data_IF_285675891607
#
_entry.id   IF_285675891607
#
_cell.length_a   1.000
_cell.length_b   1.000
_cell.length_c   1.000
_cell.angle_alpha   90.00
_cell.angle_beta   90.00
_cell.angle_gamma   90.00
#
_symmetry.space_group_name_H-M   'P 1'
#
loop_
_entity.id
_entity.type
_entity.pdbx_description
1 polymer ?
#
# COMPACT_ATOMS: atom_id res chain seq x y z
N UNK A 1 -85.97 -20.52 58.06
CA UNK A 1 -85.90 -19.22 59.58
C UNK A 1 -84.85 -18.51 60.05
N UNK A 2 -84.98 -17.59 59.88
CA UNK A 2 -84.11 -16.32 60.66
C UNK A 2 -82.93 -15.94 58.92
N UNK A 3 -83.08 -14.38 58.71
CA UNK A 3 -82.74 -13.26 58.81
C UNK A 3 -81.31 -12.51 58.75
N UNK A 4 -81.86 -11.22 58.28
CA UNK A 4 -80.52 -10.51 58.30
C UNK A 4 -80.20 -10.96 57.02
N UNK A 5 -79.28 -9.72 56.19
CA UNK A 5 -79.20 -7.98 56.30
C UNK A 5 -78.79 -7.35 55.34
N UNK A 6 -78.53 -5.77 54.72
CA UNK A 6 -79.55 -4.85 54.44
C UNK A 6 -79.38 -4.38 53.49
N UNK A 7 -80.18 -3.38 53.27
CA UNK A 7 -79.85 -1.95 51.83
C UNK A 7 -79.35 -0.75 52.81
N UNK A 8 -78.20 -0.40 51.77
CA UNK A 8 -77.77 0.85 52.18
C UNK A 8 -77.27 1.69 50.79
N UNK A 9 -77.50 2.99 50.73
CA UNK A 9 -77.85 3.52 49.18
C UNK A 9 -76.59 5.01 49.09
N UNK A 10 -76.06 4.94 47.97
CA UNK A 10 -75.72 5.70 47.12
C UNK A 10 -74.67 7.17 47.34
N UNK A 11 -74.44 7.97 46.78
CA UNK A 11 -72.69 7.84 46.20
C UNK A 11 -71.91 8.83 46.56
N UNK A 12 -70.67 9.22 46.08
CA UNK A 12 -69.78 10.33 46.04
C UNK A 12 -68.76 10.10 45.23
N UNK A 13 -68.80 11.39 44.32
CA UNK A 13 -67.44 11.52 43.42
C UNK A 13 -66.05 11.87 43.85
N UNK A 14 -65.15 11.05 43.24
CA UNK A 14 -63.94 11.48 43.03
C UNK A 14 -63.20 10.91 41.68
N UNK A 15 -62.47 12.33 41.16
CA UNK A 15 -61.39 12.42 40.41
C UNK A 15 -60.98 11.47 39.67
N UNK A 16 -60.37 11.72 38.57
CA UNK A 16 -59.37 11.40 37.78
C UNK A 16 -58.52 11.14 38.16
N UNK A 17 -58.08 9.21 37.68
CA UNK A 17 -55.90 9.62 37.49
C UNK A 17 -55.73 9.18 36.40
N UNK A 18 -54.96 9.88 35.14
CA UNK A 18 -54.20 9.69 34.02
C UNK A 18 -53.29 9.25 34.12
N UNK A 19 -52.88 7.82 33.92
CA UNK A 19 -51.59 7.21 33.81
C UNK A 19 -50.85 7.37 32.58
N UNK A 20 -49.41 7.85 32.72
CA UNK A 20 -48.72 8.42 31.52
C UNK A 20 -48.27 7.25 31.23
N UNK A 21 -48.23 7.59 29.46
CA UNK A 21 -47.48 6.41 29.02
C UNK A 21 -46.17 6.83 29.46
N UNK A 22 -45.04 5.91 29.57
CA UNK A 22 -43.64 5.95 29.39
C UNK A 22 -43.43 5.98 27.75
N UNK A 23 -42.87 7.20 27.05
CA UNK A 23 -42.33 6.61 26.01
C UNK A 23 -41.20 6.16 25.96
N UNK A 24 -41.23 4.71 25.26
CA UNK A 24 -40.13 4.17 24.68
C UNK A 24 -38.93 5.21 23.76
N UNK A 25 -38.50 5.93 23.94
CA UNK A 25 -37.54 6.83 23.57
C UNK A 25 -36.68 5.79 22.41
N UNK A 26 -37.07 5.05 21.11
CA UNK A 26 -36.27 4.88 19.91
C UNK A 26 -34.89 5.90 20.25
N UNK A 27 -33.71 5.31 20.32
CA UNK A 27 -32.43 6.06 20.01
C UNK A 27 -32.88 7.03 18.52
N UNK A 28 -32.80 8.17 18.10
CA UNK A 28 -32.82 8.70 17.12
C UNK A 28 -31.35 8.42 15.87
N UNK A 29 -31.74 8.02 15.21
CA UNK A 29 -30.52 7.05 13.76
C UNK A 29 -29.35 8.32 13.98
N UNK A 30 -28.13 8.28 14.18
CA UNK A 30 -27.23 8.76 14.28
C UNK A 30 -27.16 9.33 13.10
N UNK A 31 -26.56 10.68 12.57
CA UNK A 31 -26.35 11.14 10.82
C UNK A 31 -25.04 10.59 10.86
N UNK A 32 -24.70 10.57 9.09
CA UNK A 32 -23.39 10.43 8.95
C UNK A 32 -22.41 11.39 9.16
N UNK A 33 -23.40 12.58 9.14
CA UNK A 33 -21.74 13.33 9.77
C UNK A 33 -21.64 13.55 11.44
N UNK A 34 -22.61 13.45 11.97
CA UNK A 34 -22.31 12.80 13.22
C UNK A 34 -21.31 11.90 13.34
N UNK A 35 -21.64 10.19 13.04
CA UNK A 35 -20.73 9.45 13.02
C UNK A 35 -19.38 9.81 12.33
N UNK A 36 -19.27 10.13 11.26
CA UNK A 36 -18.15 10.78 10.66
C UNK A 36 -17.11 11.63 11.61
N UNK A 37 -17.58 12.76 12.12
CA UNK A 37 -17.39 13.93 13.39
C UNK A 37 -16.97 13.15 14.61
N UNK A 38 -17.58 12.12 15.37
CA UNK A 38 -17.26 11.86 16.44
C UNK A 38 -15.94 9.94 16.31
N UNK A 39 -16.18 9.71 14.90
CA UNK A 39 -14.62 9.28 14.79
C UNK A 39 -13.80 9.89 14.39
N UNK A 40 -13.86 10.89 13.78
CA UNK A 40 -12.05 11.88 13.88
C UNK A 40 -12.07 12.19 14.88
N UNK A 41 -13.20 13.14 16.09
CA UNK A 41 -12.44 12.85 17.10
C UNK A 41 -11.95 12.24 18.18
N UNK A 42 -12.11 10.57 17.98
CA UNK A 42 -11.87 9.77 18.43
C UNK A 42 -10.41 9.57 18.14
N UNK A 43 -9.96 9.57 17.06
CA UNK A 43 -8.93 9.81 16.17
C UNK A 43 -7.47 10.86 16.71
N UNK A 44 -8.11 11.53 16.35
CA UNK A 44 -7.32 13.41 16.64
C UNK A 44 -7.89 14.35 17.90
N UNK A 45 -8.11 13.43 18.77
CA UNK A 45 -8.37 13.83 20.11
C UNK A 45 -9.99 14.90 20.29
N UNK A 46 -9.66 15.94 19.15
CA UNK A 46 -10.38 17.48 19.09
C UNK A 46 -10.31 17.37 17.86
N UNK A 47 -11.80 17.77 17.31
CA UNK A 47 -11.60 18.59 15.99
C UNK A 47 -11.32 19.82 15.60
N UNK A 48 -10.48 20.23 15.30
CA UNK A 48 -10.27 21.38 15.23
C UNK A 48 -11.83 22.45 14.71
N UNK A 49 -11.95 23.67 15.23
CA UNK A 49 -13.11 24.74 14.56
C UNK A 49 -13.40 24.91 13.29
N UNK A 50 -11.78 25.03 12.75
CA UNK A 50 -12.12 25.51 11.72
C UNK A 50 -11.49 24.37 10.63
N UNK A 51 -11.71 23.37 11.18
CA UNK A 51 -11.34 21.92 9.93
C UNK A 51 -12.32 21.50 9.16
N UNK A 52 -12.97 22.76 8.01
CA UNK A 52 -13.70 22.53 7.33
C UNK A 52 -13.13 21.21 6.05
N UNK A 53 -12.11 20.68 6.02
CA UNK A 53 -11.53 20.15 4.45
C UNK A 53 -11.18 18.64 5.35
N UNK A 54 -11.14 17.63 4.91
CA UNK A 54 -10.77 16.61 5.40
C UNK A 54 -9.09 15.89 5.62
N UNK A 55 -8.27 16.73 4.21
CA UNK A 55 -7.08 16.56 4.08
C UNK A 55 -5.97 17.36 5.18
N UNK A 56 -7.12 18.86 5.74
CA UNK A 56 -6.61 19.52 6.60
C UNK A 56 -6.43 19.05 8.08
N UNK A 57 -6.79 17.77 8.78
CA UNK A 57 -6.70 17.20 9.41
C UNK A 57 -5.61 16.45 9.43
N UNK A 58 -4.45 16.28 8.30
CA UNK A 58 -2.96 15.50 8.49
C UNK A 58 -2.86 14.49 8.85
N UNK A 59 -4.33 13.55 8.51
CA UNK A 59 -4.34 12.04 8.39
C UNK A 59 -4.07 11.25 7.65
N UNK A 60 -2.76 10.28 7.77
CA UNK A 60 -1.98 9.47 7.09
C UNK A 60 -2.47 8.27 6.68
N UNK A 61 -2.15 7.14 5.79
CA UNK A 61 -2.76 6.50 5.50
C UNK A 61 -3.17 5.30 6.40
N UNK A 62 -3.07 5.31 7.98
CA UNK A 62 -3.46 4.45 8.87
C UNK A 62 -4.35 5.37 9.69
N UNK A 63 -4.31 6.62 10.19
CA UNK A 63 -5.48 7.76 10.42
C UNK A 63 -6.82 7.60 9.44
N UNK A 64 -6.59 7.35 8.16
CA UNK A 64 -7.27 6.96 7.06
C UNK A 64 -8.29 5.41 7.06
N UNK A 65 -7.33 4.75 7.26
CA UNK A 65 -7.85 3.55 7.29
C UNK A 65 -8.79 2.85 9.15
N UNK A 66 -7.98 3.98 9.73
CA UNK A 66 -8.75 3.71 10.96
C UNK A 66 -10.36 4.06 11.27
N UNK A 67 -10.12 5.46 10.69
CA UNK A 67 -11.62 6.45 10.15
C UNK A 67 -12.31 5.22 9.38
N UNK A 68 -12.23 4.88 8.45
CA UNK A 68 -12.93 3.80 7.66
C UNK A 68 -13.63 3.08 8.39
N UNK A 69 -12.35 1.91 9.42
CA UNK A 69 -13.09 1.08 10.25
C UNK A 69 -14.26 1.48 11.07
N UNK A 70 -14.08 2.40 12.03
CA UNK A 70 -14.51 3.53 12.71
C UNK A 70 -16.26 3.82 12.24
N UNK A 71 -15.82 4.08 10.88
CA UNK A 71 -16.90 4.45 10.03
C UNK A 71 -18.03 3.41 9.75
N UNK A 72 -17.44 2.00 9.25
CA UNK A 72 -17.78 1.20 9.22
C UNK A 72 -18.77 0.17 10.39
N UNK A 73 -18.20 0.26 11.68
CA UNK A 73 -18.41 0.07 12.79
C UNK A 73 -19.77 0.29 13.44
N UNK A 74 -20.11 1.73 12.96
CA UNK A 74 -20.87 2.37 12.94
C UNK A 74 -22.51 2.18 11.58
N UNK A 75 -21.98 1.76 10.78
CA UNK A 75 -22.89 1.33 9.83
C UNK A 75 -22.52 1.72 8.45
N UNK A 76 -21.39 2.47 8.32
CA UNK A 76 -21.58 3.64 7.47
C UNK A 76 -20.30 3.23 6.44
N UNK A 77 -20.30 3.40 5.11
CA UNK A 77 -19.24 3.03 4.17
C UNK A 77 -18.79 4.29 3.79
N UNK A 78 -17.70 4.20 4.12
CA UNK A 78 -16.82 5.68 3.48
C UNK A 78 -16.31 5.57 1.90
N UNK A 79 -16.48 6.15 1.07
CA UNK A 79 -16.44 6.45 -0.47
C UNK A 79 -15.10 5.67 -0.77
N UNK A 80 -14.54 4.87 -1.54
CA UNK A 80 -13.11 4.28 -1.56
C UNK A 80 -12.28 5.18 -2.26
N UNK A 81 -12.73 6.63 -3.08
CA UNK A 81 -11.78 7.35 -3.63
C UNK A 81 -11.55 8.37 -2.43
N UNK A 82 -11.78 8.22 -1.67
CA UNK A 82 -10.75 9.19 0.42
C UNK A 82 -9.58 9.19 0.34
N UNK A 83 -8.48 8.37 -0.71
CA UNK A 83 -7.38 8.42 -0.44
C UNK A 83 -7.32 9.72 -1.14
N UNK A 84 -7.66 9.81 -2.38
CA UNK A 84 -7.40 11.76 -3.29
C UNK A 84 -8.53 12.72 -3.21
N UNK A 85 -9.41 12.59 -2.11
CA UNK A 85 -9.90 14.18 -1.87
C UNK A 85 -9.17 14.67 -0.80
N UNK A 86 -8.29 14.89 -0.84
CA UNK A 86 -7.47 16.11 0.41
C UNK A 86 -8.14 17.17 0.70
N UNK A 87 -9.02 17.59 -0.31
CA UNK A 87 -9.88 18.70 -0.71
C UNK A 87 -11.52 19.19 -0.25
N UNK A 88 -12.02 17.95 0.14
CA UNK A 88 -13.19 17.72 0.20
C UNK A 88 -13.68 18.37 1.75
N UNK A 89 -14.74 19.14 1.88
CA UNK A 89 -15.48 19.35 3.28
C UNK A 89 -15.63 17.82 3.97
N UNK A 90 -16.18 18.05 5.34
CA UNK A 90 -16.49 16.94 6.09
C UNK A 90 -17.87 16.39 5.70
N UNK A 91 -18.82 17.70 5.58
CA UNK A 91 -20.29 17.62 5.22
C UNK A 91 -19.81 17.24 3.85
N UNK A 92 -19.19 17.37 2.87
CA UNK A 92 -19.32 16.93 1.25
C UNK A 92 -18.85 14.75 1.33
N UNK A 93 -18.12 14.38 2.53
CA UNK A 93 -17.99 13.34 2.85
C UNK A 93 -18.66 12.31 3.06
N UNK A 94 -19.12 13.08 4.51
CA UNK A 94 -20.30 12.89 5.27
C UNK A 94 -21.42 12.38 4.21
N UNK A 95 -21.86 13.20 3.27
CA UNK A 95 -23.32 13.28 2.24
C UNK A 95 -22.88 12.21 0.94
N UNK A 96 -21.65 11.75 0.82
CA UNK A 96 -21.33 10.65 -0.19
C UNK A 96 -21.18 9.52 0.51
N UNK A 97 -21.43 9.42 2.31
CA UNK A 97 -21.12 7.79 3.06
C UNK A 97 -22.22 7.54 2.84
N UNK A 98 -22.19 5.85 2.43
CA UNK A 98 -23.40 5.05 1.88
C UNK A 98 -23.80 4.28 3.39
N UNK A 99 -24.70 3.82 3.53
CA UNK A 99 -25.21 3.00 4.65
C UNK A 99 -25.07 1.67 4.65
N UNK A 100 -24.77 0.67 5.24
CA UNK A 100 -24.58 -0.68 4.74
C UNK A 100 -25.59 -1.07 4.93
N UNK A 101 -26.02 -2.01 4.09
CA UNK A 101 -27.53 -2.86 4.43
C UNK A 101 -26.84 -3.69 5.16
N UNK A 102 -27.46 -3.62 6.97
CA UNK A 102 -26.81 -4.68 7.56
C UNK A 102 -27.25 -6.29 7.57
N UNK A 103 -26.51 -7.08 6.72
CA UNK A 103 -26.77 -8.29 6.74
C UNK A 103 -26.51 -8.99 8.08
N UNK A 104 -27.29 -9.67 8.70
CA UNK A 104 -26.85 -10.33 9.90
C UNK A 104 -25.90 -11.24 9.40
N UNK A 105 -24.50 -10.72 9.76
CA UNK A 105 -23.83 -12.31 9.58
C UNK A 105 -22.68 -11.72 8.39
N UNK A 106 -22.99 -10.86 7.57
CA UNK A 106 -21.40 -10.13 7.08
C UNK A 106 -20.75 -9.85 7.89
N UNK A 107 -19.18 -9.91 7.89
CA UNK A 107 -18.56 -9.68 8.70
C UNK A 107 -17.94 -8.64 8.64
N UNK A 108 -19.19 -7.90 10.30
CA UNK A 108 -18.24 -7.04 10.62
C UNK A 108 -16.91 -7.54 11.57
N UNK A 109 -16.26 -6.38 12.16
CA UNK A 109 -15.00 -6.00 12.56
C UNK A 109 -15.29 -6.89 14.19
N UNK A 110 -15.27 -8.05 14.27
CA UNK A 110 -15.31 -8.94 15.34
C UNK A 110 -13.47 -8.84 15.58
N UNK A 111 -12.97 -7.38 16.35
CA UNK A 111 -11.46 -7.52 16.59
C UNK A 111 -10.75 -8.73 17.35
N UNK A 112 -9.96 -9.40 16.71
CA UNK A 112 -8.75 -10.57 17.36
C UNK A 112 -8.72 -10.48 18.72
N UNK A 113 -9.36 -11.61 19.47
CA UNK A 113 -8.93 -11.54 20.92
C UNK A 113 -7.74 -11.17 21.52
N UNK A 114 -7.44 -11.10 22.16
CA UNK A 114 -5.71 -11.23 22.92
C UNK A 114 -5.00 -12.34 22.50
N UNK A 115 -5.75 -13.19 22.64
CA UNK A 115 -5.34 -14.97 22.49
C UNK A 115 -5.05 -15.09 20.75
N UNK A 116 -5.89 -14.59 19.88
CA UNK A 116 -5.67 -14.61 18.48
C UNK A 116 -4.48 -13.72 17.90
N UNK A 117 -4.29 -12.39 18.62
CA UNK A 117 -3.39 -11.24 18.83
C UNK A 117 -1.79 -11.77 18.93
N UNK A 118 -2.28 -12.97 20.05
CA UNK A 118 -0.64 -13.86 20.13
C UNK A 118 -0.49 -14.73 18.98
N UNK A 119 -1.58 -15.33 18.21
CA UNK A 119 -1.42 -16.30 17.77
C UNK A 119 -0.87 -16.20 15.91
N UNK A 120 -1.30 -14.38 15.97
CA UNK A 120 -1.08 -13.59 14.97
C UNK A 120 0.79 -13.49 14.83
N UNK A 121 1.17 -13.00 15.90
CA UNK A 121 2.22 -12.59 16.49
C UNK A 121 3.30 -14.14 16.12
N UNK A 122 2.85 -15.12 16.65
CA UNK A 122 3.69 -16.11 16.59
C UNK A 122 3.66 -17.26 14.74
N UNK A 123 2.70 -16.90 14.20
CA UNK A 123 2.54 -17.25 12.69
C UNK A 123 3.94 -16.26 12.42
N UNK A 124 3.36 -14.37 12.17
CA UNK A 124 4.41 -13.86 11.33
C UNK A 124 5.65 -14.00 12.31
N UNK A 125 5.92 -14.15 13.52
CA UNK A 125 7.60 -14.70 13.43
C UNK A 125 8.18 -15.77 12.97
N UNK A 126 7.11 -16.55 12.57
CA UNK A 126 7.28 -18.00 12.13
C UNK A 126 7.67 -17.28 10.75
N UNK A 127 7.30 -16.54 10.04
CA UNK A 127 7.35 -16.41 8.37
C UNK A 127 8.75 -15.59 8.37
N UNK A 128 9.22 -14.72 9.52
CA UNK A 128 10.02 -13.44 9.78
C UNK A 128 11.10 -14.98 9.79
N UNK A 129 10.95 -15.54 10.51
CA UNK A 129 12.72 -16.68 10.92
C UNK A 129 12.93 -17.49 9.87
N UNK A 130 11.42 -18.35 9.24
CA UNK A 130 11.81 -18.78 7.55
C UNK A 130 12.82 -17.91 7.12
N UNK A 131 12.21 -16.51 6.46
CA UNK A 131 12.93 -15.42 5.50
C UNK A 131 14.68 -15.00 6.30
N UNK A 132 14.77 -15.61 7.52
CA UNK A 132 15.82 -15.23 7.94
C UNK A 132 17.08 -16.57 7.99
N UNK A 133 16.38 -18.01 7.58
CA UNK A 133 17.03 -18.93 7.58
C UNK A 133 18.33 -19.43 6.45
N UNK A 134 18.97 -19.45 6.92
CA UNK A 134 20.10 -19.69 5.55
C UNK A 134 21.68 -18.68 5.90
N UNK A 135 21.56 -18.11 4.53
CA UNK A 135 22.69 -17.01 4.70
C UNK A 135 22.29 -15.71 4.12
N UNK A 136 21.09 -15.40 4.66
CA UNK A 136 20.41 -14.36 4.62
C UNK A 136 21.12 -12.84 5.06
N UNK A 137 20.92 -12.00 4.48
CA UNK A 137 21.77 -10.69 5.07
C UNK A 137 20.80 -9.83 4.56
N UNK A 138 19.93 -9.52 3.66
CA UNK A 138 18.91 -8.42 3.69
C UNK A 138 17.77 -8.89 3.60
N UNK A 139 16.48 -8.43 4.46
CA UNK A 139 15.23 -9.23 4.14
C UNK A 139 14.67 -7.51 3.66
N UNK A 140 13.66 -7.77 2.81
CA UNK A 140 12.78 -6.37 2.22
C UNK A 140 11.20 -6.84 2.69
N UNK A 141 10.53 -6.04 2.94
CA UNK A 141 9.50 -6.49 4.10
C UNK A 141 8.34 -5.14 3.57
N UNK A 142 7.55 -5.99 2.44
CA UNK A 142 5.93 -5.05 2.09
C UNK A 142 5.04 -5.13 2.55
N UNK A 143 4.11 -4.37 3.15
CA UNK A 143 2.81 -4.88 3.46
C UNK A 143 1.86 -4.17 3.65
N UNK A 144 0.70 -4.58 3.24
CA UNK A 144 -1.14 -3.84 3.20
C UNK A 144 -1.63 -4.48 4.75
N UNK A 145 -1.41 -3.22 5.71
CA UNK A 145 -2.13 -3.25 6.90
C UNK A 145 -3.77 -3.44 6.71
N UNK A 146 -4.37 -3.10 5.61
CA UNK A 146 -5.65 -3.55 5.55
C UNK A 146 -5.78 -4.64 5.68
N UNK A 147 -5.01 -5.52 4.49
CA UNK A 147 -5.12 -6.86 4.43
C UNK A 147 -5.00 -7.98 5.96
N UNK A 148 -4.44 -7.78 6.85
CA UNK A 148 -4.76 -8.30 8.45
C UNK A 148 -6.00 -7.94 8.63
N UNK A 149 -7.11 -8.94 8.09
CA UNK A 149 -8.39 -8.53 7.95
C UNK A 149 -8.87 -8.87 9.32
N UNK A 150 -9.85 -8.29 10.36
CA UNK A 150 -9.75 -8.99 11.73
C UNK A 150 -8.97 -8.12 12.97
N UNK A 151 -7.93 -7.94 12.24
CA UNK A 151 -6.95 -7.06 13.30
C UNK A 151 -7.18 -5.06 12.95
N UNK A 152 -6.78 -4.52 14.50
CA UNK A 152 -6.88 -3.32 14.45
C UNK A 152 -5.42 -3.09 13.83
N UNK A 153 -5.77 -1.91 12.57
CA UNK A 153 -4.41 -1.40 12.36
C UNK A 153 -3.34 -1.21 13.07
N UNK A 154 -3.29 -0.77 13.97
CA UNK A 154 -2.48 -0.42 14.95
C UNK A 154 -1.65 -1.46 15.67
N UNK A 155 -2.30 -2.74 15.81
CA UNK A 155 -2.16 -3.84 16.66
C UNK A 155 -1.34 -4.81 15.53
N UNK A 156 -1.59 -4.75 13.88
CA UNK A 156 -0.98 -5.44 12.93
C UNK A 156 0.28 -4.92 12.56
N UNK A 157 0.15 -3.10 12.56
CA UNK A 157 1.65 -2.15 12.66
C UNK A 157 2.36 -2.64 14.00
N UNK A 158 1.69 -2.68 14.78
CA UNK A 158 2.86 -2.92 16.20
C UNK A 158 3.36 -4.33 16.14
N UNK A 159 2.60 -5.00 16.11
CA UNK A 159 3.48 -6.70 15.72
C UNK A 159 4.07 -6.94 14.76
N UNK A 160 4.03 -6.21 13.48
CA UNK A 160 5.13 -6.01 12.15
C UNK A 160 6.52 -5.17 12.89
N UNK A 161 6.21 -3.53 13.57
CA UNK A 161 7.67 -3.39 13.88
C UNK A 161 8.02 -3.98 15.25
N UNK A 162 7.42 -5.18 15.85
CA UNK A 162 8.47 -5.92 16.88
C UNK A 162 8.64 -6.72 15.95
N UNK A 163 8.53 -7.27 15.32
CA UNK A 163 9.58 -8.74 14.58
C UNK A 163 10.31 -8.20 13.52
N UNK A 164 10.55 -6.96 12.99
CA UNK A 164 11.38 -5.69 11.95
C UNK A 164 12.53 -5.61 13.25
N UNK A 165 12.60 -4.74 14.11
CA UNK A 165 13.07 -4.63 14.67
C UNK A 165 13.98 -6.04 15.82
N UNK A 166 13.11 -6.99 16.29
CA UNK A 166 14.20 -8.43 16.79
C UNK A 166 14.59 -8.74 15.40
N UNK A 167 14.45 -8.86 14.31
CA UNK A 167 15.35 -9.20 13.14
C UNK A 167 16.70 -8.31 12.67
N UNK A 168 16.14 -6.50 12.34
CA UNK A 168 17.54 -6.00 12.39
C UNK A 168 18.52 -5.95 13.20
N UNK A 169 18.24 -6.64 14.55
CA UNK A 169 19.68 -6.89 15.57
C UNK A 169 20.48 -7.97 14.56
N UNK A 170 19.89 -8.25 14.10
CA UNK A 170 21.19 -9.54 12.68
C UNK A 170 21.74 -9.28 11.84
N UNK A 171 20.24 -8.62 10.37
CA UNK A 171 19.92 -8.89 9.44
C UNK A 171 19.82 -7.11 8.95
N UNK A 172 20.29 -6.87 7.70
CA UNK A 172 19.22 -5.35 7.28
C UNK A 172 18.13 -5.37 6.77
N UNK A 173 17.10 -5.06 7.55
CA UNK A 173 15.77 -4.61 6.57
C UNK A 173 15.45 -3.98 5.65
N UNK A 174 14.80 -4.13 5.06
CA UNK A 174 14.47 -2.42 3.67
C UNK A 174 13.05 -2.65 3.90
N UNK A 175 12.28 -1.68 3.74
CA UNK A 175 11.01 -1.18 3.72
C UNK A 175 10.56 -0.20 2.36
N UNK A 176 10.06 -0.58 1.36
CA UNK A 176 9.68 0.51 0.20
C UNK A 176 9.07 1.92 1.31
N UNK A 177 10.14 2.81 0.16
CA UNK A 177 9.68 4.40 0.82
C UNK A 177 9.03 5.40 -0.10
N UNK A 178 8.31 4.94 -1.08
CA UNK A 178 8.40 5.38 -2.57
C UNK A 178 7.70 6.87 -2.54
N UNK A 179 8.23 8.04 -3.13
CA UNK A 179 7.71 9.06 -3.53
C UNK A 179 7.48 9.10 -4.93
N UNK A 180 6.01 8.97 -4.93
CA UNK A 180 5.93 8.78 -6.54
C UNK A 180 5.10 10.01 -7.48
N UNK A 181 4.79 10.77 -6.54
CA UNK A 181 4.49 11.81 -6.79
C UNK A 181 5.46 13.04 -6.85
N UNK A 182 6.92 12.71 -6.76
CA UNK A 182 7.86 13.72 -7.07
C UNK A 182 8.43 13.31 -9.06
N UNK A 183 7.08 12.62 -9.43
CA UNK A 183 7.23 12.69 -11.02
C UNK A 183 6.04 13.67 -11.45
N UNK A 184 5.57 14.01 -11.12
CA UNK A 184 4.65 15.30 -11.30
C UNK A 184 4.56 16.66 -10.40
N UNK A 185 5.21 16.43 -9.13
CA UNK A 185 5.29 17.48 -8.50
C UNK A 185 6.71 18.30 -8.44
N UNK A 186 7.83 17.53 -8.96
CA UNK A 186 9.38 17.93 -9.12
C UNK A 186 9.80 18.52 -7.93
N UNK A 187 9.21 17.67 -6.78
CA UNK A 187 9.95 18.12 -5.37
C UNK A 187 9.85 17.06 -4.25
N UNK A 188 10.92 16.77 -3.63
CA UNK A 188 10.63 15.77 -2.48
C UNK A 188 11.39 16.25 -1.55
N UNK A 189 11.76 16.02 -0.48
CA UNK A 189 11.98 16.44 1.12
C UNK A 189 12.03 14.91 1.50
N UNK A 190 13.08 13.95 1.60
CA UNK A 190 13.45 12.61 2.02
C UNK A 190 13.89 12.40 3.63
N UNK A 191 13.75 13.52 4.11
CA UNK A 191 13.60 13.74 5.66
C UNK A 191 12.10 13.55 6.00
N UNK A 192 11.32 13.97 5.22
CA UNK A 192 9.64 14.77 5.96
C UNK A 192 8.92 14.02 5.15
N UNK A 193 8.68 13.78 4.15
CA UNK A 193 7.58 13.37 3.18
C UNK A 193 7.49 11.55 3.37
N UNK A 194 6.46 11.34 3.66
CA UNK A 194 5.66 9.98 4.05
C UNK A 194 5.76 9.01 2.81
N UNK A 195 6.49 8.01 3.27
CA UNK A 195 5.94 6.70 1.91
C UNK A 195 4.70 6.69 1.00
N UNK A 196 4.77 6.95 -0.13
CA UNK A 196 2.95 6.64 -0.68
C UNK A 196 3.12 5.24 -1.37
N UNK A 197 4.32 4.49 -0.53
CA UNK A 197 4.10 2.51 -0.91
C UNK A 197 3.68 1.92 0.32
N UNK A 198 2.65 2.63 1.24
CA UNK A 198 1.89 2.39 2.52
C UNK A 198 3.03 2.81 3.78
N UNK A 199 2.72 3.22 4.90
CA UNK A 199 3.02 4.30 6.06
C UNK A 199 3.89 3.30 7.46
N UNK A 200 4.34 1.86 6.62
CA UNK A 200 4.61 1.19 7.58
C UNK A 200 6.68 1.54 7.75
N UNK A 201 6.76 1.69 6.31
CA UNK A 201 8.49 1.87 6.45
C UNK A 201 8.57 3.81 7.28
N UNK A 202 7.95 4.74 7.29
CA UNK A 202 7.41 5.87 7.98
C UNK A 202 7.64 5.22 9.87
N UNK A 203 6.85 4.55 10.02
CA UNK A 203 6.94 4.32 10.97
C UNK A 203 7.97 3.41 11.63
N UNK A 204 8.69 2.44 10.70
CA UNK A 204 10.31 2.38 11.07
C UNK A 204 11.18 3.30 11.52
N UNK A 205 10.81 4.26 10.34
CA UNK A 205 11.84 5.62 10.60
C UNK A 205 11.65 5.91 12.02
N UNK A 206 10.72 6.18 12.28
CA UNK A 206 10.21 7.14 14.03
C UNK A 206 10.34 6.22 14.84
N UNK A 207 10.34 4.88 14.93
CA UNK A 207 10.24 4.26 15.98
C UNK A 207 11.76 3.56 16.23
N UNK A 208 12.07 2.84 15.40
CA UNK A 208 13.54 2.09 15.69
C UNK A 208 14.50 3.03 14.55
N UNK A 209 14.12 4.10 14.38
CA UNK A 209 15.28 5.03 14.10
C UNK A 209 16.36 4.85 12.59
N UNK A 210 15.19 3.46 11.60
CA UNK A 210 15.25 3.31 10.89
C UNK A 210 15.86 4.78 9.12
N UNK A 211 16.81 4.78 8.32
CA UNK A 211 17.49 5.80 7.02
C UNK A 211 16.42 5.48 6.19
N UNK A 212 16.41 7.13 5.49
CA UNK A 212 15.66 6.69 4.02
C UNK A 212 16.86 6.76 3.07
N UNK A 213 16.82 5.78 2.25
CA UNK A 213 17.87 5.63 0.71
C UNK A 213 17.71 6.80 0.53
N UNK A 214 18.80 7.48 -0.65
CA UNK A 214 18.79 8.86 -1.17
C UNK A 214 18.62 8.19 -2.53
N UNK A 215 16.87 8.29 -2.83
CA UNK A 215 16.33 8.00 -4.07
C UNK A 215 15.27 9.20 -4.08
N UNK A 216 14.90 10.13 -5.32
CA UNK A 216 13.49 10.75 -4.97
C UNK A 216 12.60 9.92 -5.15
N UNK A 217 12.26 9.05 -6.20
CA UNK A 217 10.87 8.54 -6.88
C UNK A 217 11.26 6.66 -5.62
N UNK A 218 11.94 6.03 -5.69
CA UNK A 218 12.37 4.49 -5.05
C UNK A 218 13.32 4.57 -4.01
N UNK A 219 12.81 5.18 -3.09
CA UNK A 219 13.71 5.49 -1.66
C UNK A 219 12.88 4.11 -1.03
N UNK A 220 14.22 3.51 0.06
CA UNK A 220 13.84 2.69 1.08
C UNK A 220 14.16 2.92 2.29
N UNK A 221 13.25 2.65 3.40
CA UNK A 221 13.63 2.87 4.90
C UNK A 221 14.04 1.87 5.25
N UNK A 222 15.85 1.69 5.88
CA UNK A 222 16.18 0.31 6.06
C UNK A 222 16.74 0.49 7.55
N UNK A 223 17.23 -0.50 8.40
CA UNK A 223 17.40 -0.59 9.34
C UNK A 223 18.05 -1.99 9.71
N UNK A 224 18.87 -1.69 10.52
CA UNK A 224 20.11 -2.99 11.48
C UNK A 224 21.49 -2.57 10.07
N UNK A 225 22.69 -3.92 10.34
CA UNK A 225 24.04 -3.55 10.42
C UNK A 225 24.45 -2.64 9.09
N UNK A 226 23.72 -2.89 8.09
CA UNK A 226 24.09 -2.59 6.77
C UNK A 226 23.40 -0.70 6.08
N UNK A 227 22.76 -0.49 7.24
CA UNK A 227 21.93 0.39 7.32
C UNK A 227 22.33 1.62 6.54
N UNK A 228 23.32 2.05 7.35
CA UNK A 228 23.88 3.07 7.16
C UNK A 228 24.74 3.05 5.38
N UNK A 229 25.39 2.04 4.98
CA UNK A 229 25.97 1.99 3.67
C UNK A 229 25.33 2.02 2.87
N UNK A 230 23.97 1.77 2.90
CA UNK A 230 23.29 1.59 1.97
C UNK A 230 22.28 3.00 2.02
N UNK A 231 22.65 3.58 2.67
CA UNK A 231 21.89 4.65 2.80
C UNK A 231 22.26 6.29 2.63
N UNK A 232 23.91 5.94 3.01
CA UNK A 232 24.67 6.82 2.43
C UNK A 232 24.97 7.24 0.78
N UNK A 233 24.51 6.18 -0.33
CA UNK A 233 24.81 5.87 -1.59
C UNK A 233 23.98 7.39 -1.87
N UNK A 234 24.54 7.81 -3.21
CA UNK A 234 23.63 8.97 -3.88
C UNK A 234 22.67 7.69 -4.87
N UNK A 235 21.54 7.14 -4.96
CA UNK A 235 21.11 6.54 -5.74
C UNK A 235 20.47 7.30 -6.67
N UNK A 236 19.94 8.22 -6.84
CA UNK A 236 19.19 9.32 -7.50
C UNK A 236 19.99 9.29 -8.86
N UNK A 237 21.02 9.48 -9.40
CA UNK A 237 22.06 9.36 -10.49
C UNK A 237 22.85 8.06 -11.07
N UNK A 238 21.78 6.92 -10.48
CA UNK A 238 22.13 5.46 -10.58
C UNK A 238 20.60 5.18 -11.77
N UNK A 239 20.95 3.89 -12.48
CA UNK A 239 19.31 3.28 -13.46
C UNK A 239 19.02 2.82 -12.16
N UNK A 240 17.28 2.76 -12.33
CA UNK A 240 16.36 2.28 -11.94
C UNK A 240 16.38 1.45 -11.54
N UNK A 241 16.55 -0.15 -12.60
CA UNK A 241 16.69 -1.21 -12.05
C UNK A 241 17.65 -2.53 -12.36
N UNK A 242 19.00 -1.59 -12.90
CA UNK A 242 19.81 -2.04 -12.81
C UNK A 242 21.10 -2.78 -12.12
N UNK A 243 22.31 -2.98 -12.62
CA UNK A 243 23.21 -3.34 -11.22
C UNK A 243 23.62 -2.49 -10.38
N UNK A 244 23.99 -1.34 -10.39
CA UNK A 244 24.11 -0.21 -10.31
C UNK A 244 22.67 0.65 -9.01
N UNK A 245 21.82 0.22 -9.44
CA UNK A 245 20.74 0.25 -8.38
C UNK A 245 20.24 -0.29 -6.83
N UNK A 246 19.54 0.41 -6.10
CA UNK A 246 19.33 -0.25 -5.18
C UNK A 246 18.98 -1.56 -5.51
N UNK A 247 17.55 -2.02 -6.44
CA UNK A 247 17.22 -3.22 -6.59
C UNK A 247 18.62 -4.64 -7.21
N UNK A 248 19.49 -3.87 -7.82
CA UNK A 248 20.86 -4.77 -7.93
C UNK A 248 21.29 -4.90 -7.18
N UNK A 249 21.20 -4.05 -5.93
CA UNK A 249 22.12 -3.87 -4.73
C UNK A 249 21.53 -5.26 -4.19
N UNK A 250 20.10 -5.22 -3.83
CA UNK A 250 19.31 -6.65 -3.24
C UNK A 250 19.63 -7.82 -3.53
N UNK A 251 19.82 -7.83 -5.49
CA UNK A 251 20.32 -8.90 -6.38
C UNK A 251 21.49 -9.94 -5.67
N UNK A 252 22.60 -8.51 -6.20
CA UNK A 252 23.99 -8.70 -5.44
C UNK A 252 24.24 -9.86 -4.14
N UNK A 253 23.54 -9.52 -3.72
CA UNK A 253 23.01 -9.93 -1.73
C UNK A 253 22.28 -11.28 -1.75
N UNK A 254 22.14 -11.96 -0.63
CA UNK A 254 21.40 -12.78 0.05
C UNK A 254 20.43 -12.57 0.71
N UNK A 255 19.26 -11.69 -0.52
CA UNK A 255 18.33 -10.25 -0.44
C UNK A 255 17.13 -11.63 0.01
N UNK A 256 15.69 -11.92 0.74
CA UNK A 256 14.76 -12.28 0.63
C UNK A 256 13.55 -10.94 0.22
N UNK A 257 12.96 -11.42 -0.11
CA UNK A 257 11.32 -10.24 0.10
C UNK A 257 10.23 -11.01 1.38
N UNK A 258 9.69 -10.39 2.23
CA UNK A 258 9.10 -10.65 2.57
C UNK A 258 7.17 -8.98 2.10
N UNK A 259 6.24 -10.37 1.70
CA UNK A 259 5.30 -9.72 1.06
C UNK A 259 4.31 -10.17 1.95
N UNK A 260 3.47 -9.43 2.89
CA UNK A 260 2.61 -9.61 3.64
C UNK A 260 1.11 -8.61 3.24
N UNK A 261 -0.10 -9.31 2.98
CA UNK A 261 -1.26 -9.27 2.53
C UNK A 261 -0.80 -7.70 1.16
N UNK A 262 0.00 -7.95 0.44
CA UNK A 262 0.06 -7.52 -0.59
C UNK A 262 0.79 -8.81 -1.93
N UNK A 263 0.70 -8.20 -3.32
CA UNK A 263 1.44 -9.03 -4.50
C UNK A 263 2.37 -7.61 -5.27
N UNK A 264 2.21 -6.66 -4.45
CA UNK A 264 3.18 -5.58 -5.30
C UNK A 264 4.72 -6.03 -4.66
N UNK A 265 5.42 -5.96 -5.86
CA UNK A 265 6.64 -6.46 -6.03
C UNK A 265 7.87 -6.00 -6.68
N UNK A 266 8.25 -4.67 -6.62
CA UNK A 266 8.68 -4.11 -7.81
C UNK A 266 10.45 -4.19 -7.99
N UNK A 267 10.54 -5.01 -7.13
CA UNK A 267 11.76 -6.20 -7.85
C UNK A 267 11.64 -6.58 -8.93
N UNK A 268 10.56 -7.40 -9.56
CA UNK A 268 10.34 -7.84 -10.67
C UNK A 268 10.66 -6.82 -12.07
N UNK A 269 10.64 -5.62 -12.01
CA UNK A 269 11.10 -4.90 -12.73
C UNK A 269 12.96 -4.76 -13.10
N UNK A 270 13.15 -5.22 -12.07
CA UNK A 270 14.86 -5.78 -12.22
C UNK A 270 14.79 -6.88 -13.51
N UNK A 271 13.97 -7.69 -13.27
CA UNK A 271 13.75 -9.07 -13.91
C UNK A 271 13.13 -8.93 -15.65
N UNK A 272 12.61 -7.52 -15.48
CA UNK A 272 12.37 -6.98 -16.81
C UNK A 272 13.54 -6.46 -17.92
N UNK A 273 13.92 -5.50 -16.96
CA UNK A 273 15.34 -5.15 -17.06
C UNK A 273 16.50 -5.77 -17.82
N UNK A 274 16.68 -6.80 -16.71
CA UNK A 274 17.90 -7.93 -16.89
C UNK A 274 17.39 -8.95 -18.54
N UNK A 275 15.68 -9.33 -18.81
CA UNK A 275 15.60 -9.70 -20.08
C UNK A 275 15.45 -9.22 -21.34
N UNK A 276 15.38 -7.88 -21.07
CA UNK A 276 15.39 -6.83 -22.30
C UNK A 276 14.01 -6.61 -23.15
N UNK A 277 13.19 -7.09 -22.07
CA UNK A 277 11.27 -6.84 -22.16
C UNK A 277 11.35 -5.68 -23.21
N UNK A 278 10.67 -5.57 -24.87
CA UNK A 278 11.10 -4.63 -25.59
C UNK A 278 10.03 -4.08 -25.93
N UNK A 279 8.99 -3.65 -24.44
CA UNK A 279 8.32 -2.39 -24.02
C UNK A 279 8.96 -2.02 -22.77
N UNK A 280 9.92 -2.28 -22.48
CA UNK A 280 10.69 -1.38 -21.25
C UNK A 280 11.11 0.07 -21.85
N UNK A 281 10.46 1.04 -21.18
CA UNK A 281 11.50 2.42 -21.10
C UNK A 281 11.73 3.00 -19.77
N UNK A 282 12.68 3.60 -20.25
CA UNK A 282 12.76 5.14 -18.48
C UNK A 282 13.05 6.59 -19.00
N UNK A 283 12.04 7.25 -18.28
CA UNK A 283 12.12 8.76 -18.01
C UNK A 283 12.90 9.33 -17.18
N UNK A 284 13.90 10.46 -17.24
CA UNK A 284 14.78 11.31 -16.48
C UNK A 284 13.85 12.24 -16.06
N UNK A 285 13.88 12.63 -14.51
CA UNK A 285 12.87 13.58 -14.10
C UNK A 285 13.49 14.24 -13.19
N UNK A 286 14.14 15.45 -13.71
CA UNK A 286 14.78 16.67 -13.11
C UNK A 286 13.42 17.43 -12.21
N UNK A 287 14.01 17.89 -10.76
CA UNK A 287 13.15 18.31 -10.07
C UNK A 287 14.11 18.39 -8.48
N UNK A 288 13.59 19.04 -7.60
CA UNK A 288 14.07 19.40 -6.13
C UNK A 288 14.11 18.58 -5.87
N UNK A 289 15.62 18.05 -4.98
CA UNK A 289 15.34 16.40 -3.98
C UNK A 289 16.18 17.59 -2.69
N UNK A 290 15.33 17.25 -1.18
CA UNK A 290 15.88 17.51 -0.12
C UNK A 290 15.98 16.47 0.50
N UNK A 291 17.54 16.20 1.01
CA UNK A 291 17.96 15.20 2.14
C UNK A 291 18.71 15.74 3.37
N UNK A 292 18.85 14.87 4.19
CA UNK A 292 20.02 15.01 4.96
C UNK A 292 21.24 16.14 4.95
N UNK A 293 21.79 16.25 3.87
CA UNK A 293 23.18 16.99 3.43
C UNK A 293 22.66 18.51 2.63
N UNK A 294 21.16 18.70 2.82
CA UNK A 294 19.77 20.03 2.55
C UNK A 294 19.56 19.51 0.97
N UNK A 295 18.93 21.18 0.52
CA UNK A 295 18.22 20.79 -0.56
C UNK A 295 19.62 20.92 -2.00
N UNK A 296 18.91 20.30 -2.71
CA UNK A 296 19.84 20.19 -4.04
C UNK A 296 18.87 20.08 -5.36
N UNK A 297 19.22 20.30 -6.73
CA UNK A 297 18.78 20.12 -7.99
C UNK A 297 19.41 18.87 -8.52
N UNK A 298 18.37 18.48 -9.08
CA UNK A 298 18.63 16.80 -9.81
C UNK A 298 17.52 15.79 -10.22
N UNK A 299 17.96 15.28 -10.42
CA UNK A 299 16.80 14.19 -10.65
C UNK A 299 16.96 12.55 -10.68
N UNK A 300 16.74 11.64 -10.92
CA UNK A 300 16.48 10.23 -11.56
C UNK A 300 15.42 9.55 -12.96
N UNK A 301 16.35 8.31 -12.87
CA UNK A 301 15.39 7.36 -14.15
C UNK A 301 14.47 6.92 -13.50
N UNK A 302 13.14 6.87 -14.25
CA UNK A 302 12.14 6.25 -13.33
C UNK A 302 11.76 5.59 -14.61
N UNK A 303 11.66 4.16 -14.15
CA UNK A 303 11.11 3.34 -15.47
C UNK A 303 9.83 3.28 -15.50
N UNK A 304 9.17 3.02 -16.90
CA UNK A 304 8.25 2.73 -16.97
C UNK A 304 7.75 1.84 -18.41
N UNK A 305 6.94 1.53 -18.51
CA UNK A 305 6.31 1.04 -19.97
C UNK A 305 5.77 1.34 -20.94
N UNK A 306 6.42 1.38 -22.31
CA UNK A 306 6.11 2.41 -23.31
C UNK A 306 5.11 1.29 -24.17
N UNK A 307 3.88 1.35 -23.29
CA UNK A 307 2.42 0.57 -24.06
C UNK A 307 1.44 1.44 -24.47
N UNK A 308 1.01 1.85 -25.85
CA UNK A 308 -0.63 2.43 -26.04
C UNK A 308 -1.54 2.66 -24.69
N UNK A 309 -2.28 3.21 -24.31
CA UNK A 309 -3.33 3.41 -23.06
C UNK A 309 -3.00 2.88 -22.44
N UNK A 310 -1.62 3.07 -21.74
CA UNK A 310 -1.10 2.92 -20.21
C UNK A 310 -1.15 4.09 -19.45
N UNK A 311 -2.50 3.89 -18.78
CA UNK A 311 -2.71 5.14 -17.98
C UNK A 311 -1.66 5.64 -17.10
N UNK A 312 -1.86 6.83 -16.57
CA UNK A 312 -0.32 7.29 -15.70
C UNK A 312 -0.07 6.32 -14.59
N UNK A 313 -1.18 5.58 -14.16
CA UNK A 313 -1.07 4.79 -13.08
C UNK A 313 -0.47 3.43 -13.02
N UNK A 314 -0.22 2.95 -14.42
CA UNK A 314 0.55 1.73 -14.86
C UNK A 314 1.80 1.43 -14.80
N UNK A 315 3.13 2.36 -13.83
CA UNK A 315 3.90 2.23 -13.75
C UNK A 315 4.55 1.25 -13.12
N UNK A 316 3.87 0.43 -12.86
CA UNK A 316 3.97 -0.93 -12.15
C UNK A 316 2.76 -1.67 -12.40
N UNK A 317 2.33 -1.99 -13.53
CA UNK A 317 1.17 -2.55 -13.68
C UNK A 317 1.34 -3.77 -14.29
N UNK A 318 2.22 -4.58 -13.19
CA UNK A 318 2.22 -6.20 -13.34
C UNK A 318 1.23 -7.03 -13.86
N UNK A 319 0.96 -7.83 -14.66
CA UNK A 319 -0.19 -9.28 -14.04
C UNK A 319 0.52 -9.97 -12.60
N UNK A 320 0.04 -9.91 -11.53
CA UNK A 320 0.87 -9.54 -10.07
C UNK A 320 0.70 -11.62 -9.74
N UNK A 321 -0.75 -12.46 -10.53
CA UNK A 321 -0.61 -13.71 -10.38
C UNK A 321 0.24 -14.52 -11.18
N UNK A 322 0.72 -13.83 -12.53
CA UNK A 322 1.78 -14.27 -13.26
C UNK A 322 2.98 -14.25 -12.39
N UNK A 323 3.32 -13.35 -11.47
CA UNK A 323 5.12 -13.46 -10.58
C UNK A 323 4.70 -14.50 -10.04
N UNK A 324 4.22 -14.78 -8.92
CA UNK A 324 3.87 -16.20 -8.24
C UNK A 324 3.96 -17.47 -8.80
N UNK A 325 3.16 -17.47 -9.87
CA UNK A 325 3.16 -18.64 -10.23
C UNK A 325 4.34 -19.02 -11.50
N UNK A 326 5.09 -17.97 -12.11
CA UNK A 326 6.25 -18.13 -13.16
C UNK A 326 7.44 -17.63 -11.81
N UNK A 327 7.37 -17.40 -10.62
CA UNK A 327 8.58 -17.61 -9.61
C UNK A 327 8.67 -18.84 -9.18
N UNK A 328 7.66 -19.71 -9.40
CA UNK A 328 8.11 -21.35 -8.86
C UNK A 328 8.30 -21.12 -7.15
N UNK A 329 9.01 -22.39 -7.51
CA UNK A 329 9.90 -22.82 -6.13
C UNK A 329 10.98 -21.44 -5.64
N UNK A 330 11.18 -19.89 -6.13
CA UNK A 330 11.17 -18.96 -5.19
C UNK A 330 10.34 -18.28 -4.70
N UNK A 331 8.80 -18.86 -4.54
CA UNK A 331 8.29 -18.39 -4.37
C UNK A 331 7.95 -19.31 -2.65
N UNK A 332 7.45 -18.88 -1.53
CA UNK A 332 6.73 -19.80 -0.67
C UNK A 332 5.62 -18.81 0.14
N UNK A 333 4.67 -19.75 0.31
CA UNK A 333 3.19 -18.58 0.77
C UNK A 333 2.75 -19.31 1.78
N UNK A 334 2.27 -18.86 2.61
CA UNK A 334 1.71 -19.26 3.79
C UNK A 334 0.22 -18.40 4.25
N UNK A 335 -0.30 -18.79 4.69
CA UNK A 335 -1.68 -17.70 5.20
C UNK A 335 -1.63 -17.43 6.51
N UNK A 336 -1.54 -16.03 7.18
CA UNK A 336 -1.68 -15.84 8.76
C UNK A 336 -3.21 -15.22 8.76
N UNK A 337 -4.08 -16.04 9.13
CA UNK A 337 -5.36 -16.30 9.24
C UNK A 337 -5.33 -15.85 8.17
N UNK A 338 -6.00 -14.57 7.84
CA UNK A 338 -7.03 -13.99 6.09
C UNK A 338 -6.08 -12.87 5.81
N UNK A 339 -4.52 -13.13 5.90
CA UNK A 339 -3.64 -12.54 5.32
C UNK A 339 -2.93 -13.44 4.66
N UNK A 340 -2.92 -13.18 3.51
CA UNK A 340 -1.62 -13.81 2.24
C UNK A 340 -0.25 -13.11 2.82
N UNK A 341 1.14 -14.25 3.73
CA UNK A 341 2.10 -14.09 3.53
C UNK A 341 3.08 -14.89 2.70
N UNK A 342 4.04 -13.85 1.67
CA UNK A 342 4.93 -14.91 0.83
C UNK A 342 6.44 -14.11 0.99
N UNK A 343 6.87 -15.41 0.96
CA UNK A 343 8.67 -15.08 0.80
C UNK A 343 9.43 -15.05 -0.61
N UNK A 344 10.24 -14.64 -0.64
CA UNK A 344 10.29 -14.46 -2.43
C UNK A 344 11.81 -14.50 -1.81
N UNK A 345 12.84 -15.17 -2.64
CA UNK A 345 14.44 -15.70 -2.51
C UNK A 345 14.66 -14.74 -4.25
N UNK A 346 15.25 -13.51 -4.08
CA UNK A 346 15.78 -12.69 -4.78
C UNK A 346 16.52 -13.26 -6.23
N UNK A 347 17.55 -13.66 -5.93
CA UNK A 347 18.25 -14.64 -6.54
C UNK A 347 17.38 -15.62 -7.26
N UNK A 348 17.24 -16.88 -6.07
CA UNK A 348 16.36 -17.74 -7.15
C UNK A 348 15.44 -17.64 -8.34
N UNK A 349 14.37 -16.17 -7.97
CA UNK A 349 13.47 -15.75 -8.60
C UNK A 349 14.32 -15.40 -9.93
N UNK A 350 15.39 -14.39 -9.92
CA UNK A 350 15.65 -13.66 -11.32
C UNK A 350 16.32 -14.94 -11.91
N UNK A 351 16.79 -15.80 -11.50
CA UNK A 351 17.30 -17.18 -12.02
C UNK A 351 16.11 -17.76 -12.86
N UNK A 352 14.53 -17.66 -12.33
CA UNK A 352 13.60 -18.26 -12.90
C UNK A 352 13.27 -17.38 -14.06
N UNK A 353 12.94 -16.40 -13.72
CA UNK A 353 11.76 -15.64 -14.20
C UNK A 353 12.44 -14.72 -15.35
N UNK A 354 13.74 -14.39 -15.39
CA UNK A 354 14.51 -13.55 -16.78
C UNK A 354 14.55 -15.05 -17.81
N UNK A 355 15.08 -15.93 -17.93
CA UNK A 355 15.00 -16.57 -18.76
C UNK A 355 13.63 -17.02 -19.99
N UNK A 356 12.72 -16.87 -18.63
CA UNK A 356 11.37 -17.11 -18.88
C UNK A 356 11.02 -15.98 -19.70
N UNK A 357 11.48 -14.85 -19.74
CA UNK A 357 10.61 -13.08 -19.71
C UNK A 357 12.00 -13.78 -21.24
N UNK A 358 12.60 -14.05 -21.62
CA UNK A 358 13.41 -13.58 -22.63
C UNK A 358 12.44 -14.96 -23.97
N UNK A 359 12.23 -15.77 -23.52
CA UNK A 359 11.44 -16.57 -23.93
C UNK A 359 10.44 -16.03 -24.51
N UNK A 360 9.89 -15.18 -23.89
CA UNK A 360 8.14 -14.92 -23.85
C UNK A 360 7.97 -13.85 -22.85
N UNK A 361 8.45 -12.10 -23.61
CA UNK A 361 8.87 -11.38 -22.81
C UNK A 361 7.64 -10.74 -22.74
N UNK A 362 6.51 -10.76 -22.75
CA UNK A 362 5.39 -10.26 -22.63
C UNK A 362 4.21 -11.00 -21.17
N UNK A 363 5.00 -12.13 -20.53
CA UNK A 363 4.55 -13.16 -19.65
C UNK A 363 3.81 -12.50 -18.46
N UNK A 364 5.22 -11.31 -18.10
CA UNK A 364 4.45 -10.54 -16.74
C UNK A 364 3.72 -8.88 -17.19
N UNK A 365 2.81 -8.99 -18.67
CA UNK A 365 1.97 -8.06 -18.83
C UNK A 365 0.81 -8.05 -18.52
N UNK A 366 -0.30 -7.71 -18.11
CA UNK A 366 -1.69 -7.38 -18.36
C UNK A 366 -2.02 -7.84 -19.51
N UNK A 367 -3.28 -8.85 -19.39
CA UNK A 367 -3.90 -9.26 -20.65
C UNK A 367 -4.13 -8.29 -21.75
N UNK A 368 -4.60 -7.24 -21.26
CA UNK A 368 -5.29 -5.99 -21.76
C UNK A 368 -4.00 -5.43 -22.45
N UNK A 369 -3.22 -4.93 -22.38
CA UNK A 369 -1.49 -4.75 -22.27
C UNK A 369 -1.01 -5.30 -23.40
N UNK A 370 -1.12 -6.77 -23.54
CA UNK A 370 -0.82 -7.53 -24.52
C UNK A 370 -0.50 -7.19 -26.07
N UNK A 371 -1.73 -6.74 -26.30
CA UNK A 371 -1.42 -6.43 -28.18
C UNK A 371 -1.37 -5.31 -28.38
N UNK A 372 -1.36 -4.12 -27.10
CA UNK A 372 -0.49 -2.80 -27.64
C UNK A 372 0.71 -2.90 -27.30
N UNK A 373 1.37 -3.25 -26.87
CA UNK A 373 2.69 -4.00 -26.41
C UNK A 373 3.57 -4.40 -27.81
N UNK A 374 2.72 -5.82 -28.15
CA UNK A 374 2.76 -6.44 -29.41
C UNK A 374 3.17 -5.28 -30.63
N UNK A 375 2.12 -5.06 -30.82
CA UNK A 375 2.14 -3.81 -31.85
C UNK A 375 3.01 -2.32 -31.98
N UNK A 376 3.11 -2.13 -30.71
CA UNK A 376 4.67 -0.98 -30.56
C UNK A 376 5.73 -1.69 -31.45
N UNK A 377 6.03 -2.54 -30.92
CA UNK A 377 7.50 -3.87 -31.23
C UNK A 377 7.48 -3.43 -32.50
N UNK A 378 6.49 -4.16 -33.29
CA UNK A 378 6.29 -4.87 -34.82
C UNK A 378 6.59 -2.68 -35.36
N UNK A 379 5.64 -1.97 -34.90
CA UNK A 379 5.95 -1.21 -35.89
C UNK A 379 7.56 0.08 -35.43
N UNK A 380 8.14 -0.06 -34.05
CA UNK A 380 9.41 0.21 -34.21
C UNK A 380 10.61 -0.60 -34.68
N UNK A 381 9.98 -1.63 -35.20
CA UNK A 381 11.24 -2.76 -36.43
C UNK A 381 10.87 -2.44 -37.91
N UNK A 382 9.82 -1.91 -38.13
CA UNK A 382 8.97 -1.23 -39.45
C UNK A 382 9.96 -0.38 -39.55
N UNK A 383 9.98 0.95 -38.47
CA UNK A 383 10.43 2.34 -38.65
C UNK A 383 12.26 2.24 -38.27
N UNK A 384 12.46 1.03 -37.92
CA UNK A 384 13.99 0.73 -37.77
C UNK A 384 14.76 0.52 -39.42
N UNK A 385 13.90 -0.67 -39.92
CA UNK A 385 14.17 -0.97 -41.28
C UNK A 385 14.22 -0.01 -42.12
N UNK A 386 12.90 0.91 -42.43
CA UNK A 386 13.08 1.75 -43.12
C UNK A 386 14.21 2.56 -43.32
N UNK A 387 14.67 3.24 -41.76
CA UNK A 387 15.98 4.11 -41.28
C UNK A 387 16.81 3.68 -41.93
N UNK A 388 17.39 2.06 -41.99
CA UNK A 388 18.52 1.88 -42.21
C UNK A 388 18.61 1.48 -44.17
N UNK A 389 17.19 1.62 -44.51
CA UNK A 389 17.17 1.55 -45.86
C UNK A 389 17.34 2.75 -46.73
N UNK A 390 16.89 4.15 -46.18
CA UNK A 390 16.84 5.33 -46.10
C UNK A 390 18.71 5.59 -45.93
N UNK A 391 19.33 5.41 -44.96
CA UNK A 391 20.68 5.18 -44.49
C UNK A 391 22.04 4.82 -45.86
N UNK A 392 21.29 3.87 -46.36
CA UNK A 392 22.00 3.01 -47.16
C UNK A 392 21.69 3.40 -48.86
N UNK A 393 20.75 4.13 -49.21
CA UNK A 393 20.36 5.18 -50.00
C UNK A 393 21.24 6.55 -50.33
N UNK A 394 21.38 6.77 -48.81
CA UNK A 394 22.49 8.18 -48.74
C UNK A 394 23.78 8.00 -48.70
N UNK A 395 24.34 7.01 -48.53
CA UNK A 395 25.76 6.38 -48.71
C UNK A 395 25.98 5.73 -50.28
N UNK A 396 25.18 5.52 -50.43
CA UNK A 396 24.84 4.85 -52.30
C UNK A 396 25.33 6.09 -53.43
N UNK A 397 24.49 7.26 -52.78
CA UNK A 397 25.03 8.73 -53.46
C UNK A 397 25.95 9.77 -53.30
N UNK A 398 26.69 9.24 -52.34
CA UNK A 398 28.16 9.49 -51.73
C UNK A 398 29.58 8.86 -52.13
N UNK A 399 29.16 8.04 -52.92
CA UNK A 399 30.29 7.09 -53.72
C UNK A 399 30.34 7.24 -54.86
N UNK A 400 29.71 7.91 -55.28
CA UNK A 400 29.08 8.50 -56.91
C UNK A 400 29.46 9.99 -57.40
N UNK A 401 29.96 10.25 -56.79
CA UNK A 401 30.32 12.13 -56.65
C UNK A 401 32.18 12.24 -56.06
#
# INVERSE_FOLDING_TARGET
MAQHSGPGADPAVVAHEHGTREAHHTPTAESAEDVLKGALAGLIGRLPAAAEALGSLGLDSLGRLELQVATADRGYVLPADLCSVESAAIGEVAAAMSRTERTPGAPGTVGRTGADLVVLKDELRQVFDQACEGDTEFLVVQSSLPDFKNVAPHDALSILLSEIDRVSQRITVALPAYTLSYIGTRTVDLTRDPSESGMASTHVMKAIGGRRTRHPVYSFVVVGPAAQAIADIDWSERSTFGDDSVFGWFSARHTKYILLGTRAYAQVHRSEQLAEVPYQSHVYVEGSITDAAGTRQGGAYVYARDVPDSRDAQVFGVNTDSIFDLGGHAVSRRNLGMCEAAVIDVRAFEEIVVPALRSNPYALLQPELLVPAQALVEERALQEKAGRQAGRHQNATKEEV
#
